data_IF_903251739149
#
_entry.id   IF_903251739149
#
_cell.length_a   1.000
_cell.length_b   1.000
_cell.length_c   1.000
_cell.angle_alpha   90.00
_cell.angle_beta   90.00
_cell.angle_gamma   90.00
#
_symmetry.space_group_name_H-M   'P 1'
#
loop_
_entity.id
_entity.type
_entity.pdbx_description
1 polymer ?
#
# COMPACT_ATOMS: atom_id res chain seq x y z
N UNK A 1 -8.03 -18.85 -11.27
CA UNK A 1 -6.53 -19.31 -9.91
C UNK A 1 -6.07 -18.46 -10.70
N UNK A 2 -5.26 -17.36 -9.77
CA UNK A 2 -3.31 -17.47 -10.52
C UNK A 2 -2.71 -18.46 -9.86
N UNK A 3 -2.08 -19.06 -10.82
CA UNK A 3 -1.15 -20.23 -10.58
C UNK A 3 -0.26 -19.58 -10.46
N UNK A 4 0.13 -18.85 -9.25
CA UNK A 4 1.17 -18.66 -8.48
C UNK A 4 1.54 -19.40 -8.24
N UNK A 5 3.59 -19.81 -7.78
CA UNK A 5 3.61 -20.99 -7.68
C UNK A 5 3.75 -20.87 -5.64
N UNK A 6 3.41 -22.04 -5.37
CA UNK A 6 3.50 -21.85 -3.46
C UNK A 6 4.58 -21.55 -3.03
N UNK A 7 6.08 -21.73 -3.47
CA UNK A 7 6.89 -20.97 -2.91
C UNK A 7 7.08 -19.68 -2.69
N UNK A 8 6.75 -19.00 -4.18
CA UNK A 8 6.95 -17.76 -4.43
C UNK A 8 5.70 -16.64 -4.16
N UNK A 9 4.32 -17.70 -3.95
CA UNK A 9 3.09 -17.04 -2.93
C UNK A 9 4.08 -17.12 -1.33
N UNK A 10 4.52 -17.94 -0.93
CA UNK A 10 4.99 -18.05 0.34
C UNK A 10 5.84 -16.83 0.67
N UNK A 11 7.16 -16.32 -0.05
CA UNK A 11 7.96 -15.44 -0.14
C UNK A 11 6.86 -14.02 -0.43
N UNK A 12 6.21 -14.08 -0.84
CA UNK A 12 5.94 -12.33 -1.07
C UNK A 12 4.42 -12.61 0.14
N UNK A 13 3.72 -13.42 0.96
CA UNK A 13 2.93 -13.27 2.36
C UNK A 13 4.08 -13.27 2.92
N UNK A 14 5.61 -13.43 3.50
CA UNK A 14 6.51 -13.27 4.13
C UNK A 14 6.79 -11.55 4.51
N UNK A 15 7.02 -11.04 3.32
CA UNK A 15 7.14 -10.11 2.60
C UNK A 15 6.22 -8.69 3.22
N UNK A 16 4.66 -9.15 2.99
CA UNK A 16 4.02 -8.24 3.32
C UNK A 16 3.38 -8.44 4.91
N UNK A 17 3.20 -9.68 5.55
CA UNK A 17 3.55 -9.64 6.52
C UNK A 17 4.46 -8.95 7.60
N UNK A 18 5.64 -8.74 6.95
CA UNK A 18 7.02 -7.90 7.92
C UNK A 18 6.44 -6.27 7.68
N UNK A 19 5.61 -5.97 6.51
CA UNK A 19 5.26 -4.81 6.46
C UNK A 19 3.86 -4.49 7.04
N UNK A 20 3.18 -5.12 7.38
CA UNK A 20 1.79 -5.17 8.33
C UNK A 20 1.57 -3.74 9.34
N UNK A 21 3.02 -3.67 9.84
CA UNK A 21 2.57 -2.96 10.94
C UNK A 21 3.35 -1.22 10.25
N UNK A 22 3.27 -1.10 9.30
CA UNK A 22 3.98 0.23 8.74
C UNK A 22 2.67 1.73 8.69
N UNK A 23 1.66 0.98 9.37
CA UNK A 23 0.88 2.16 9.07
C UNK A 23 0.15 2.40 10.65
N UNK A 24 -0.23 1.01 11.42
CA UNK A 24 -0.45 1.81 12.92
C UNK A 24 -0.73 0.16 13.82
N UNK A 25 -1.35 0.45 14.86
CA UNK A 25 -1.34 -1.14 15.55
C UNK A 25 -2.55 -1.30 16.00
N UNK A 26 -3.33 -1.91 14.97
CA UNK A 26 -4.85 -2.42 16.13
C UNK A 26 -4.76 -3.99 15.56
N UNK A 27 -5.68 -4.22 16.12
CA UNK A 27 -6.21 -6.00 16.36
C UNK A 27 -6.24 -6.72 15.31
N UNK A 28 -7.21 -6.12 13.93
CA UNK A 28 -6.98 -6.56 12.47
C UNK A 28 -6.00 -6.51 11.88
N UNK A 29 -4.98 -5.49 11.82
CA UNK A 29 -3.63 -5.67 11.02
C UNK A 29 -2.57 -6.92 12.29
N UNK A 30 -2.81 -6.90 13.38
CA UNK A 30 -2.03 -8.42 13.99
C UNK A 30 -2.80 -9.97 13.27
N UNK A 31 -3.86 -9.53 13.12
CA UNK A 31 -4.59 -10.88 12.96
C UNK A 31 -4.26 -10.98 11.14
N UNK A 32 -4.47 -9.99 10.33
CA UNK A 32 -3.88 -10.26 8.83
C UNK A 32 -2.58 -10.61 8.78
N UNK A 33 -1.52 -10.15 9.43
CA UNK A 33 -0.12 -10.31 9.68
C UNK A 33 0.23 -12.16 10.07
N UNK A 34 -0.76 -12.91 11.09
CA UNK A 34 -0.31 -13.81 11.69
C UNK A 34 -1.25 -15.21 10.31
N UNK A 35 -2.33 -14.30 10.03
CA UNK A 35 -3.11 -15.04 8.70
C UNK A 35 -2.13 -14.86 7.71
N UNK A 36 -1.37 -13.98 7.00
CA UNK A 36 -0.16 -14.22 6.07
C UNK A 36 0.61 -14.92 6.17
N UNK A 37 1.57 -15.11 7.39
CA UNK A 37 1.98 -16.23 8.07
C UNK A 37 1.69 -17.79 7.91
N UNK A 38 0.43 -17.72 8.33
CA UNK A 38 -0.26 -18.57 8.40
C UNK A 38 -0.45 -19.70 6.75
N UNK A 39 -1.11 -18.58 5.93
CA UNK A 39 -0.75 -18.95 4.54
C UNK A 39 0.43 -19.27 4.40
N UNK A 40 1.41 -18.22 3.91
CA UNK A 40 2.84 -18.79 3.85
C UNK A 40 3.61 -20.01 4.34
N UNK A 41 2.97 -20.48 5.23
CA UNK A 41 3.29 -21.56 6.18
C UNK A 41 2.73 -22.82 5.29
N UNK A 42 1.24 -22.87 5.12
CA UNK A 42 0.70 -23.76 4.08
C UNK A 42 1.24 -24.33 2.88
N UNK A 43 1.52 -22.67 2.00
CA UNK A 43 1.45 -23.33 0.54
C UNK A 43 3.59 -23.52 0.74
N UNK A 44 4.50 -23.34 1.81
CA UNK A 44 5.42 -24.09 1.51
C UNK A 44 5.51 -25.87 1.87
N UNK A 45 4.25 -26.02 2.56
CA UNK A 45 3.99 -27.59 3.06
C UNK A 45 3.16 -28.11 1.81
N UNK A 46 3.38 -27.51 0.87
CA UNK A 46 2.18 -28.13 -0.40
C UNK A 46 0.85 -27.91 -0.04
N UNK A 47 0.16 -27.45 1.11
CA UNK A 47 -1.03 -27.65 1.75
C UNK A 47 -1.72 -26.38 0.71
N UNK A 48 -2.66 -26.77 0.12
CA UNK A 48 -3.56 -25.79 -0.61
C UNK A 48 -3.82 -24.59 0.15
N UNK A 49 -3.47 -23.34 -0.41
CA UNK A 49 -3.78 -22.06 0.17
C UNK A 49 -4.93 -21.44 -0.45
N UNK A 50 -5.69 -20.67 0.51
CA UNK A 50 -7.18 -20.18 0.04
C UNK A 50 -6.46 -18.28 0.49
N UNK A 51 -6.97 -17.96 -1.09
CA UNK A 51 -6.55 -16.37 -0.77
C UNK A 51 -7.90 -15.73 -1.03
N UNK A 52 -8.99 -16.29 -0.95
CA UNK A 52 -10.00 -15.89 -0.54
C UNK A 52 -10.54 -15.68 0.65
N UNK A 53 -10.19 -16.20 2.02
CA UNK A 53 -10.00 -16.10 2.47
C UNK A 53 -9.40 -14.60 3.48
N UNK A 54 -8.38 -14.18 2.94
CA UNK A 54 -8.31 -12.95 3.01
C UNK A 54 -8.97 -11.79 2.47
N UNK A 55 -10.13 -11.93 1.72
CA UNK A 55 -11.12 -11.32 1.45
C UNK A 55 -12.31 -10.87 2.87
N UNK A 56 -12.71 -9.31 3.32
CA UNK A 56 -13.56 -9.26 4.38
C UNK A 56 -15.09 -8.75 4.24
N UNK A 57 -15.36 -8.81 4.70
CA UNK A 57 -16.96 -7.98 4.31
C UNK A 57 -16.75 -6.48 4.67
N UNK A 58 -15.98 -5.79 5.05
CA UNK A 58 -15.53 -4.49 5.32
C UNK A 58 -14.77 -3.86 4.27
N UNK A 59 -14.98 -3.41 3.56
CA UNK A 59 -14.35 -2.48 2.40
C UNK A 59 -12.90 -1.90 2.59
N UNK A 60 -13.05 -0.89 4.14
CA UNK A 60 -12.08 -0.72 4.11
C UNK A 60 -10.95 -1.38 4.69
N UNK A 61 -10.98 -2.61 5.23
CA UNK A 61 -9.97 -3.62 5.25
C UNK A 61 -9.77 -4.38 3.74
N UNK A 62 -10.26 -4.22 3.17
CA UNK A 62 -9.86 -4.89 1.56
C UNK A 62 -8.78 -4.09 0.69
N UNK A 63 -9.46 -2.63 1.02
CA UNK A 63 -8.27 -1.43 0.51
C UNK A 63 -7.28 -1.42 0.81
N UNK A 64 -7.52 -1.62 2.51
CA UNK A 64 -5.80 -1.89 3.13
C UNK A 64 -5.29 -2.63 2.73
N UNK A 65 -5.67 -4.22 2.55
CA UNK A 65 -4.94 -5.24 2.04
C UNK A 65 -4.45 -4.85 0.48
N UNK A 66 -5.62 -4.82 -0.49
CA UNK A 66 -4.61 -4.17 -1.80
C UNK A 66 -3.59 -3.13 -1.66
N UNK A 67 -3.40 -2.52 -0.90
CA UNK A 67 -2.26 -1.12 -0.57
C UNK A 67 -1.14 -1.90 0.31
N UNK A 68 -1.18 -3.08 0.89
CA UNK A 68 -0.21 -4.12 1.48
C UNK A 68 0.54 -4.62 0.30
N UNK A 69 -0.71 -5.22 -0.21
CA UNK A 69 0.09 -5.97 -1.53
C UNK A 69 0.97 -4.94 -2.28
N UNK A 70 0.23 -3.68 -2.95
CA UNK A 70 0.81 -3.17 -3.95
C UNK A 70 2.34 -2.27 -3.02
N UNK A 71 2.27 -2.50 -2.07
CA UNK A 71 3.19 -1.68 -1.59
C UNK A 71 4.40 -2.91 -1.51
N UNK A 72 4.18 -4.14 -1.35
CA UNK A 72 4.94 -4.99 -1.30
C UNK A 72 5.41 -4.83 -2.90
N UNK A 73 5.02 -5.42 -3.74
CA UNK A 73 5.31 -5.68 -5.23
C UNK A 73 5.99 -4.06 -5.53
N UNK A 74 5.72 -3.30 -4.84
CA UNK A 74 6.82 -1.78 -5.38
C UNK A 74 8.31 -2.23 -4.64
N UNK A 75 7.77 -3.00 -3.69
CA UNK A 75 9.45 -3.56 -3.17
C UNK A 75 10.36 -4.50 -3.46
N UNK A 76 8.97 -5.27 -4.65
CA UNK A 76 9.86 -6.68 -4.83
C UNK A 76 10.56 -5.98 -6.14
N UNK A 77 9.11 -5.23 -6.95
CA UNK A 77 9.95 -4.42 -8.20
C UNK A 77 10.99 -3.42 -8.42
N UNK A 78 12.04 -3.20 -6.98
CA UNK A 78 12.66 -1.84 -6.82
C UNK A 78 13.95 -3.41 -6.54
N UNK A 79 13.85 -4.40 -6.63
CA UNK A 79 15.25 -5.65 -5.95
C UNK A 79 15.81 -5.35 -7.82
N UNK A 80 16.90 -6.24 -7.38
CA UNK A 80 18.07 -6.21 -8.69
C UNK A 80 17.44 -7.66 -9.41
N UNK A 81 17.52 -7.77 -10.48
CA UNK A 81 17.38 -8.96 -11.56
C UNK A 81 17.88 -10.29 -10.97
N UNK A 82 19.16 -9.88 -10.16
CA UNK A 82 20.24 -10.85 -9.31
C UNK A 82 20.30 -10.50 -7.69
N UNK A 83 19.79 -11.05 -6.95
CA UNK A 83 19.85 -10.75 -5.38
C UNK A 83 21.15 -11.34 -5.11
N UNK A 84 22.44 -10.25 -4.62
CA UNK A 84 23.12 -11.39 -3.61
C UNK A 84 22.42 -11.75 -1.92
N UNK A 85 22.94 -12.61 -1.89
CA UNK A 85 22.00 -13.37 -0.60
C UNK A 85 23.69 -13.78 -0.17
N UNK A 86 24.44 -13.72 -0.53
CA UNK A 86 25.97 -14.18 0.53
C UNK A 86 25.67 -13.31 1.49
N UNK A 87 25.66 -12.52 2.02
CA UNK A 87 24.98 -12.10 3.80
C UNK A 87 24.56 -12.85 4.37
N UNK A 88 23.20 -14.16 3.38
CA UNK A 88 22.89 -14.93 4.90
C UNK A 88 23.40 -16.42 5.13
N UNK A 89 25.04 -16.38 4.55
CA UNK A 89 26.13 -17.40 5.20
C UNK A 89 26.17 -17.09 6.00
N UNK A 90 26.43 -15.55 6.94
CA UNK A 90 26.61 -15.63 7.96
C UNK A 90 25.48 -15.61 9.48
N UNK A 91 24.71 -16.14 8.65
CA UNK A 91 23.11 -16.71 9.63
C UNK A 91 23.17 -18.17 9.77
N UNK A 92 24.25 -18.61 9.01
CA UNK A 92 24.20 -20.30 8.48
C UNK A 92 23.58 -20.66 8.13
N UNK A 93 22.97 -19.85 7.20
CA UNK A 93 21.66 -20.66 6.35
C UNK A 93 22.79 -20.96 4.96
N UNK A 94 22.46 -22.45 4.31
CA UNK A 94 23.44 -22.78 3.34
C UNK A 94 22.07 -22.69 2.05
N UNK A 95 22.47 -21.35 1.63
CA UNK A 95 22.08 -21.14 0.92
C UNK A 95 23.11 -20.38 -0.94
N UNK A 96 22.26 -20.94 -1.89
CA UNK A 96 22.23 -20.39 -3.10
C UNK A 96 22.68 -18.98 -2.85
N UNK A 97 23.74 -18.13 -3.31
CA UNK A 97 24.63 -17.28 -3.39
C UNK A 97 24.02 -16.16 -4.29
N UNK A 98 23.05 -16.21 -4.90
CA UNK A 98 22.07 -15.67 -6.08
C UNK A 98 21.03 -16.19 -5.84
N UNK A 99 19.58 -15.30 -5.98
CA UNK A 99 18.46 -15.10 -6.33
C UNK A 99 17.71 -14.48 -7.43
N UNK A 100 17.74 -14.89 -8.92
CA UNK A 100 17.16 -13.89 -10.01
C UNK A 100 14.98 -14.06 -9.90
N UNK A 101 15.40 -12.60 -9.48
CA UNK A 101 13.73 -12.15 -8.74
C UNK A 101 12.92 -12.04 -9.68
N UNK A 102 13.45 -12.29 -11.34
CA UNK A 102 12.03 -12.32 -11.99
C UNK A 102 10.80 -12.87 -12.02
N UNK A 103 10.88 -14.31 -11.51
CA UNK A 103 9.64 -15.06 -11.34
C UNK A 103 8.69 -14.21 -9.73
N UNK A 104 9.37 -13.83 -8.71
CA UNK A 104 8.84 -13.72 -8.32
C UNK A 104 8.31 -11.75 -7.92
N UNK A 105 8.62 -10.94 -9.28
CA UNK A 105 8.81 -9.77 -9.73
C UNK A 105 7.30 -9.92 -10.39
N UNK A 106 7.02 -10.83 -11.40
CA UNK A 106 5.97 -11.57 -11.83
C UNK A 106 4.93 -12.04 -11.23
N UNK A 107 4.96 -12.70 -10.06
CA UNK A 107 4.25 -13.42 -9.02
C UNK A 107 3.78 -12.08 -8.55
N UNK A 108 4.34 -11.00 -7.80
CA UNK A 108 3.92 -9.77 -6.77
C UNK A 108 2.93 -9.17 -7.52
N UNK A 109 3.40 -9.02 -9.01
CA UNK A 109 2.29 -8.04 -10.13
C UNK A 109 0.69 -8.71 -10.39
N UNK A 110 1.07 -10.46 -10.31
CA UNK A 110 -0.28 -11.05 -10.85
C UNK A 110 -1.18 -11.18 -9.51
N UNK A 111 -0.61 -10.74 -8.01
CA UNK A 111 -1.02 -11.14 -6.68
C UNK A 111 -1.52 -9.85 -6.29
N UNK A 112 -1.26 -8.40 -7.30
CA UNK A 112 -1.67 -7.00 -6.75
C UNK A 112 -2.94 -7.55 -7.74
N UNK A 113 -3.13 -7.83 -8.85
CA UNK A 113 -4.31 -7.73 -9.64
C UNK A 113 -4.87 -8.73 -9.13
N UNK A 114 -4.87 -9.86 -8.52
CA UNK A 114 -5.84 -10.17 -7.43
C UNK A 114 -6.71 -9.92 -6.39
N UNK A 115 -5.49 -9.01 -5.64
CA UNK A 115 -6.40 -8.11 -4.97
C UNK A 115 -7.19 -6.66 -4.97
N UNK A 116 -6.93 -6.66 -6.58
CA UNK A 116 -8.05 -4.97 -7.34
C UNK A 116 -8.92 -5.40 -7.66
N UNK A 117 -9.74 -5.97 -6.83
CA UNK A 117 -11.56 -5.76 -6.80
C UNK A 117 -12.33 -4.59 -6.10
N UNK A 118 -12.11 -3.42 -7.07
CA UNK A 118 -12.77 -2.24 -7.01
C UNK A 118 -13.90 -2.39 -6.35
N UNK A 119 -14.66 -3.40 -7.17
CA UNK A 119 -16.36 -3.48 -6.65
C UNK A 119 -16.20 -3.87 -5.13
N UNK A 120 -15.43 -4.23 -3.88
CA UNK A 120 -14.70 -4.49 -2.62
C UNK A 120 -14.48 -2.96 -2.13
N UNK A 121 -13.83 -2.16 -2.89
CA UNK A 121 -13.30 -1.16 -2.07
C UNK A 121 -14.36 0.09 -1.42
N UNK A 122 -13.67 1.07 -0.28
CA UNK A 122 -14.90 2.09 -0.57
C UNK A 122 -14.98 2.97 -1.87
N UNK A 123 -15.95 3.54 -1.83
CA UNK A 123 -16.14 4.59 -2.74
C UNK A 123 -15.73 6.19 -2.62
N UNK A 124 -14.56 6.17 -2.49
CA UNK A 124 -13.72 7.79 -1.96
C UNK A 124 -12.93 8.39 -2.73
N UNK A 125 -13.40 7.92 -4.07
CA UNK A 125 -13.01 8.75 -5.06
C UNK A 125 -13.82 9.96 -5.36
N UNK A 126 -15.22 10.28 -5.04
CA UNK A 126 -15.95 11.76 -5.21
C UNK A 126 -15.40 12.95 -4.28
N UNK A 127 -15.49 11.96 -3.09
CA UNK A 127 -15.09 12.53 -1.70
C UNK A 127 -13.79 13.51 -1.52
N UNK A 128 -13.01 12.33 -2.10
CA UNK A 128 -11.13 12.78 -2.23
C UNK A 128 -11.18 13.69 -3.20
N UNK A 129 -12.13 13.89 -4.76
CA UNK A 129 -12.24 15.76 -5.66
C UNK A 129 -12.43 16.45 -4.65
N UNK A 130 -13.53 15.75 -4.40
CA UNK A 130 -14.89 17.33 -3.04
C UNK A 130 -13.67 18.13 -2.75
N UNK A 131 -13.09 16.92 -1.43
CA UNK A 131 -12.06 17.80 -0.42
C UNK A 131 -10.64 18.20 -1.55
N UNK A 132 -10.02 17.48 -2.26
CA UNK A 132 -8.88 18.76 -3.17
C UNK A 132 -10.07 19.83 -3.78
N UNK A 133 -10.95 20.18 -4.18
CA UNK A 133 -11.97 21.23 -4.77
C UNK A 133 -12.46 22.35 -3.62
N UNK A 134 -12.23 21.67 -2.35
CA UNK A 134 -12.36 22.94 -0.94
C UNK A 134 -11.46 23.31 -0.83
N UNK A 135 -10.09 22.75 -0.77
CA UNK A 135 -8.63 23.36 -0.09
C UNK A 135 -8.43 24.26 -1.71
N UNK A 136 -8.59 23.87 -2.66
CA UNK A 136 -7.60 25.09 -3.83
C UNK A 136 -9.19 26.29 -3.83
N UNK A 137 -10.61 26.05 -3.49
CA UNK A 137 -11.14 27.00 -4.17
C UNK A 137 -11.18 28.21 -2.52
N UNK A 138 -10.14 27.79 -1.67
CA UNK A 138 -9.95 28.76 -0.61
C UNK A 138 -8.45 28.69 -0.56
N UNK A 139 -7.45 28.38 -1.83
CA UNK A 139 -6.47 28.97 -2.06
C UNK A 139 -5.24 28.12 -0.64
N UNK A 140 -5.61 27.12 -0.33
CA UNK A 140 -4.66 25.51 0.74
C UNK A 140 -4.03 24.87 -0.39
N UNK A 141 -3.20 24.51 0.38
CA UNK A 141 -2.12 23.09 -0.73
C UNK A 141 -2.60 21.99 0.31
N UNK A 142 -2.04 21.37 -0.40
CA UNK A 142 -2.35 19.93 0.07
C UNK A 142 -1.20 18.84 -1.39
N UNK A 143 -1.00 17.95 -0.48
CA UNK A 143 -0.12 16.74 -0.83
C UNK A 143 -0.81 15.32 -0.96
N UNK A 144 -0.73 14.56 -1.46
CA UNK A 144 -1.36 13.36 -1.96
C UNK A 144 -0.45 12.58 -2.57
N UNK A 145 -0.27 11.45 -1.41
CA UNK A 145 1.00 10.08 -1.87
C UNK A 145 0.09 8.71 -2.57
N UNK A 146 0.80 8.65 -3.30
CA UNK A 146 0.55 6.90 -3.82
C UNK A 146 0.96 5.74 -2.86
N UNK A 147 0.71 5.16 -2.72
CA UNK A 147 1.43 3.74 -2.11
C UNK A 147 2.65 3.50 -2.25
N UNK A 148 3.23 3.75 -3.53
CA UNK A 148 4.25 3.68 -4.02
C UNK A 148 5.28 4.69 -3.01
N UNK A 149 4.68 6.04 -2.87
CA UNK A 149 5.09 7.17 -2.03
C UNK A 149 5.69 8.29 -2.99
N UNK A 150 5.20 8.02 -4.24
CA UNK A 150 4.89 9.33 -5.66
C UNK A 150 4.03 9.99 -4.98
N UNK A 151 4.08 11.35 -5.61
CA UNK A 151 3.51 12.86 -5.24
C UNK A 151 2.37 12.47 -6.27
N UNK A 152 1.03 12.71 -6.13
CA UNK A 152 0.07 12.53 -6.94
C UNK A 152 -0.94 14.16 -6.84
N UNK A 153 -1.51 14.13 -8.05
CA UNK A 153 -1.83 15.42 -8.43
C UNK A 153 -3.44 14.52 -9.34
N UNK A 154 -4.82 15.79 -8.90
CA UNK A 154 -5.60 15.77 -9.44
C UNK A 154 -5.97 16.91 -10.72
N UNK A 155 -6.18 16.34 -12.10
CA UNK A 155 -6.60 16.92 -12.90
C UNK A 155 -7.74 17.40 -12.68
N UNK A 156 -8.21 18.66 -12.43
CA UNK A 156 -9.42 18.87 -11.74
C UNK A 156 -10.26 18.98 -13.59
N UNK A 157 -10.04 19.29 -14.95
CA UNK A 157 -10.94 18.97 -15.97
C UNK A 157 -11.48 17.63 -16.10
N UNK A 158 -10.04 16.76 -16.48
CA UNK A 158 -10.57 15.21 -16.07
C UNK A 158 -11.35 14.06 -15.09
N UNK A 159 -10.86 15.13 -14.05
CA UNK A 159 -11.43 14.01 -12.77
C UNK A 159 -10.39 12.92 -12.24
N UNK A 160 -9.49 12.96 -12.94
CA UNK A 160 -8.67 11.61 -13.01
C UNK A 160 -6.62 12.30 -11.92
N UNK A 161 -6.36 10.98 -11.74
CA UNK A 161 -5.05 11.36 -10.48
C UNK A 161 -4.20 10.83 -11.53
N UNK A 162 -3.26 11.66 -11.28
CA UNK A 162 -1.90 11.26 -12.02
C UNK A 162 -0.81 11.47 -11.28
N UNK A 163 0.47 11.15 -11.64
CA UNK A 163 1.65 11.38 -10.69
C UNK A 163 2.32 12.76 -12.04
N UNK A 164 3.01 13.40 -11.14
CA UNK A 164 3.17 14.74 -12.07
C UNK A 164 4.87 14.26 -12.78
N UNK A 165 5.48 13.56 -11.96
CA UNK A 165 6.89 13.17 -12.61
C UNK A 165 7.16 12.63 -13.97
N UNK A 166 6.24 11.44 -13.76
CA UNK A 166 6.26 10.90 -15.43
C UNK A 166 4.95 10.65 -15.99
N UNK A 167 3.83 11.84 -15.85
CA UNK A 167 2.12 11.71 -16.00
C UNK A 167 1.53 10.55 -16.05
N UNK A 168 1.96 9.88 -15.45
CA UNK A 168 1.19 8.29 -14.98
C UNK A 168 -0.06 8.79 -14.96
N UNK A 169 -0.98 7.98 -15.30
CA UNK A 169 -2.33 8.01 -14.70
C UNK A 169 -2.08 7.09 -13.25
N UNK A 170 -2.89 7.48 -12.22
CA UNK A 170 -3.27 7.25 -11.10
C UNK A 170 -4.46 6.59 -10.45
N UNK A 171 -4.77 5.06 -10.10
CA UNK A 171 -6.02 5.36 -9.96
C UNK A 171 -6.66 5.49 -7.98
N UNK A 172 -7.28 6.08 -8.16
CA UNK A 172 -8.06 6.70 -6.40
C UNK A 172 -7.48 5.97 -5.28
N UNK A 173 -7.91 4.20 -6.19
CA UNK A 173 -7.47 3.68 -4.93
C UNK A 173 -6.12 3.23 -4.33
N UNK A 174 -5.22 4.00 -5.57
CA UNK A 174 -3.79 4.12 -4.90
C UNK A 174 -3.84 5.26 -4.15
N UNK A 175 -4.15 5.58 -3.77
CA UNK A 175 -4.07 6.86 -2.85
C UNK A 175 -3.86 6.41 -1.21
N UNK A 176 -2.77 6.86 -0.66
CA UNK A 176 -2.69 6.34 0.30
C UNK A 176 -3.08 7.70 1.87
N UNK A 177 -2.35 8.60 1.40
CA UNK A 177 -3.05 10.04 2.55
C UNK A 177 -2.82 10.83 1.68
N UNK A 178 -3.35 11.66 2.60
CA UNK A 178 -3.48 13.47 1.83
C UNK A 178 -2.92 14.02 3.36
N UNK A 179 -1.93 14.93 3.25
CA UNK A 179 -1.07 15.98 4.36
C UNK A 179 -1.92 17.10 3.89
N UNK A 180 -3.19 17.66 4.84
CA UNK A 180 -3.22 19.09 4.80
C UNK A 180 -2.97 20.33 6.00
N UNK A 181 -2.94 21.62 5.83
CA UNK A 181 -2.60 21.93 6.90
C UNK A 181 -3.24 22.53 8.28
N UNK A 182 -2.94 22.36 9.43
CA UNK A 182 -4.17 22.68 10.58
C UNK A 182 -5.24 24.02 9.95
N UNK A 183 -4.96 24.89 9.38
CA UNK A 183 -5.55 25.86 9.03
C UNK A 183 -6.57 25.19 7.67
N UNK A 184 -6.04 24.70 6.92
CA UNK A 184 -6.67 24.03 5.88
C UNK A 184 -8.21 22.90 6.37
N UNK A 185 -7.68 22.36 7.47
CA UNK A 185 -8.67 21.26 8.24
C UNK A 185 -9.59 21.82 8.84
N UNK A 186 -9.66 22.51 9.22
CA UNK A 186 -10.78 23.88 9.64
C UNK A 186 -11.98 24.48 8.79
N UNK A 187 -11.52 24.58 7.60
CA UNK A 187 -12.78 24.82 6.18
C UNK A 187 -13.32 23.60 5.61
N UNK A 188 -12.71 22.25 6.01
CA UNK A 188 -13.58 21.32 5.76
C UNK A 188 -14.03 20.78 6.31
N UNK A 189 -15.71 20.07 5.93
CA UNK A 189 -16.63 19.71 6.54
C UNK A 189 -16.31 18.81 7.58
N UNK A 190 -16.40 18.82 8.83
CA UNK A 190 -16.22 17.47 9.70
C UNK A 190 -17.17 16.36 8.92
N UNK A 191 -18.31 16.20 8.32
CA UNK A 191 -18.64 14.68 8.07
C UNK A 191 -17.62 14.30 6.96
N UNK A 192 -16.78 15.16 5.98
CA UNK A 192 -16.15 14.54 5.21
C UNK A 192 -14.78 14.02 5.46
N UNK A 193 -14.55 14.14 7.34
CA UNK A 193 -13.24 13.93 7.46
C UNK A 193 -13.62 12.40 8.08
N UNK A 194 -15.06 12.51 8.83
CA UNK A 194 -15.38 11.20 9.78
C UNK A 194 -15.28 9.72 9.01
N UNK A 195 -15.08 9.75 7.41
CA UNK A 195 -14.67 8.36 7.12
C UNK A 195 -13.14 8.07 7.17
N UNK A 196 -12.19 9.03 6.97
CA UNK A 196 -11.05 8.99 7.00
C UNK A 196 -10.44 8.78 8.40
N UNK A 197 -9.21 8.25 9.06
CA UNK A 197 -8.47 8.18 9.69
C UNK A 197 -7.05 9.46 9.52
N UNK A 198 -7.74 10.56 10.60
CA UNK A 198 -6.91 11.81 10.34
C UNK A 198 -6.33 11.70 11.64
N UNK A 199 -4.71 11.77 11.64
CA UNK A 199 -3.17 11.67 12.05
C UNK A 199 -2.92 13.30 12.34
N UNK A 200 -2.74 13.83 13.50
CA UNK A 200 -2.31 15.23 13.61
C UNK A 200 -0.55 14.75 13.67
N UNK A 201 0.06 15.14 12.60
CA UNK A 201 1.44 15.12 12.61
C UNK A 201 2.22 16.29 13.10
N UNK A 202 1.94 16.21 14.78
CA UNK A 202 2.82 17.60 14.65
C UNK A 202 4.88 17.67 15.36
N UNK A 203 5.37 18.38 13.57
CA UNK A 203 6.39 18.10 13.56
C UNK A 203 6.86 19.92 13.33
N UNK A 204 6.77 20.56 14.65
CA UNK A 204 7.45 21.87 14.71
C UNK A 204 8.89 22.20 15.19
N UNK A 205 9.72 21.92 13.87
CA UNK A 205 11.06 22.38 14.24
C UNK A 205 11.29 23.65 14.44
N UNK A 206 11.31 24.29 15.52
CA UNK A 206 12.20 25.53 15.75
C UNK A 206 13.50 25.68 15.41
N UNK A 207 14.10 26.06 14.37
CA UNK A 207 15.53 26.55 14.21
C UNK A 207 15.60 28.08 14.82
N UNK A 208 16.23 28.31 15.58
CA UNK A 208 15.74 29.46 16.47
C UNK A 208 18.02 29.73 15.85
N UNK A 209 18.07 31.10 14.97
CA UNK A 209 19.19 31.57 15.06
C UNK A 209 19.61 32.05 15.73
N UNK A 210 20.86 31.99 16.43
CA UNK A 210 21.62 32.25 17.14
C UNK A 210 22.52 33.76 16.38
#
# INVERSE_FOLDING_TARGET
>A
MTDIPPHLFSMICRIAANRAYYFEFDDWRLKLRNALFEQSAMAELGLGFDTEILFTEDPKQNLCKYHLFKYTDCLIQSLQDIENLSTWRLFEVDCVNEYETQFLKMASLEMVHYFEKTELFPQYKPKIVELVNILLSHKYGYELRGVNGKYIKLDQQKGHFYCPDDKSEVNWYDLTYMIISPEAKQIVPQHMLEEFECQELNYQLNIKFL
#
